data_IF_684758991622
#
_entry.id   IF_684758991622
#
_cell.length_a   1.000
_cell.length_b   1.000
_cell.length_c   1.000
_cell.angle_alpha   90.00
_cell.angle_beta   90.00
_cell.angle_gamma   90.00
#
_symmetry.space_group_name_H-M   'P 1'
#
loop_
_entity.id
_entity.type
_entity.pdbx_description
1 polymer ?
#
# COMPACT_ATOMS: atom_id res chain seq x y z
N UNK A 1 -18.55 6.03 -3.41
CA UNK A 1 -16.98 6.38 -2.58
C UNK A 1 -15.43 5.98 -3.13
N UNK A 2 -15.12 7.54 -3.56
CA UNK A 2 -13.84 7.23 -4.73
C UNK A 2 -12.43 7.15 -3.82
N UNK A 3 -11.50 5.77 -4.08
CA UNK A 3 -10.70 5.94 -3.11
C UNK A 3 -9.75 7.01 -2.97
N UNK A 4 -9.62 8.39 -3.16
CA UNK A 4 -8.66 9.49 -2.66
C UNK A 4 -9.82 9.92 -1.79
N UNK A 5 -11.32 9.79 -1.21
CA UNK A 5 -11.97 10.02 -0.29
C UNK A 5 -11.82 9.26 1.11
N UNK A 6 -11.33 8.07 1.15
CA UNK A 6 -11.23 7.80 2.88
C UNK A 6 -10.11 8.17 3.67
N UNK A 7 -10.66 8.14 4.43
CA UNK A 7 -9.80 8.67 5.84
C UNK A 7 -8.67 7.49 5.93
N UNK A 8 -8.03 7.67 6.44
CA UNK A 8 -6.62 6.54 6.85
C UNK A 8 -5.87 7.75 7.90
N UNK A 9 -5.50 6.80 9.11
CA UNK A 9 -4.47 7.28 10.13
C UNK A 9 -3.09 6.96 9.29
N UNK A 10 -2.33 7.96 9.65
CA UNK A 10 -0.95 7.17 9.58
C UNK A 10 0.02 7.29 10.83
N UNK A 11 1.02 6.59 10.16
CA UNK A 11 1.82 5.73 11.10
C UNK A 11 2.04 6.26 12.73
N UNK A 12 2.33 7.99 12.45
CA UNK A 12 2.22 9.21 13.58
C UNK A 12 1.12 8.83 14.29
N UNK A 13 -0.39 8.53 13.97
CA UNK A 13 -1.28 8.69 14.10
C UNK A 13 -1.90 9.79 14.09
N UNK A 14 -1.70 10.44 12.67
CA UNK A 14 -2.42 11.74 12.56
C UNK A 14 -3.22 10.81 11.35
N UNK A 15 -4.49 11.94 11.26
CA UNK A 15 -5.81 11.16 10.30
C UNK A 15 -5.12 12.25 8.95
N UNK A 16 -5.52 11.42 8.12
CA UNK A 16 -5.66 12.21 6.61
C UNK A 16 -5.95 11.37 5.29
N UNK A 17 -6.25 11.93 4.14
CA UNK A 17 -7.35 11.03 3.23
C UNK A 17 -5.54 10.55 1.87
N UNK A 18 -5.90 9.41 1.31
CA UNK A 18 -5.29 9.45 0.26
C UNK A 18 -4.94 10.49 -0.92
N UNK A 19 -6.18 10.91 -0.96
CA UNK A 19 -6.17 12.15 -2.54
C UNK A 19 -5.16 13.37 -1.91
N UNK A 20 -5.05 13.50 -0.77
CA UNK A 20 -3.71 14.95 -0.22
C UNK A 20 -2.63 14.26 -1.07
N UNK A 21 -2.60 13.15 -1.33
CA UNK A 21 -1.16 13.46 -2.00
C UNK A 21 -0.98 13.45 -3.35
N UNK A 22 -2.46 14.08 -4.13
CA UNK A 22 -2.52 14.41 -5.77
C UNK A 22 -2.10 13.38 -6.55
N UNK A 23 -1.49 12.13 -6.79
CA UNK A 23 -0.70 11.36 -7.23
C UNK A 23 -1.66 9.99 -7.80
N UNK A 24 -1.13 9.59 -8.38
CA UNK A 24 -1.45 8.05 -8.76
C UNK A 24 -1.44 7.11 -8.00
N UNK A 25 -1.79 6.17 -7.27
CA UNK A 25 -1.29 5.41 -5.87
C UNK A 25 -1.09 3.80 -6.54
N UNK A 26 -0.50 3.70 -5.73
CA UNK A 26 0.39 1.86 -5.26
C UNK A 26 0.22 1.40 -4.49
N UNK A 27 -1.19 0.91 -3.98
CA UNK A 27 -1.56 1.08 -2.31
C UNK A 27 -0.77 -0.75 -2.16
N UNK A 28 -0.29 -0.96 -0.92
CA UNK A 28 0.07 -2.34 -0.78
C UNK A 28 0.05 -2.23 0.89
N UNK A 29 -0.47 -4.16 1.36
CA UNK A 29 -0.62 -4.14 2.69
C UNK A 29 0.79 -4.83 3.26
N UNK A 30 1.33 -4.49 3.96
CA UNK A 30 2.43 -4.95 4.05
C UNK A 30 3.12 -5.51 5.80
N UNK A 31 4.04 -5.87 5.32
CA UNK A 31 4.18 -7.01 7.06
C UNK A 31 5.63 -7.21 7.29
N UNK A 32 6.16 -7.19 7.82
CA UNK A 32 8.36 -7.02 8.59
C UNK A 32 8.79 -8.14 8.84
N UNK A 33 7.80 -9.32 8.91
CA UNK A 33 8.10 -10.55 9.52
C UNK A 33 8.00 -12.01 7.99
N UNK A 34 7.47 -11.53 6.92
CA UNK A 34 7.21 -12.29 5.68
C UNK A 34 8.24 -12.91 5.06
N UNK A 35 8.17 -13.94 4.24
CA UNK A 35 9.31 -14.47 2.63
C UNK A 35 9.18 -12.90 2.24
N UNK A 36 8.47 -12.02 1.91
CA UNK A 36 8.45 -11.20 0.39
C UNK A 36 8.60 -9.86 0.91
N UNK A 37 9.01 -9.71 2.33
CA UNK A 37 9.07 -8.44 2.72
C UNK A 37 10.34 -7.28 2.37
N UNK A 38 11.49 -8.25 1.33
CA UNK A 38 12.52 -7.75 0.97
C UNK A 38 11.90 -6.99 -0.41
N UNK A 39 10.13 -6.60 -0.82
CA UNK A 39 9.82 -6.14 -1.80
C UNK A 39 9.70 -4.60 -1.24
N UNK A 40 9.89 -4.61 -0.32
CA UNK A 40 10.33 -2.95 0.60
C UNK A 40 11.12 -1.94 -0.26
N UNK A 41 12.32 -2.87 -0.80
CA UNK A 41 13.57 -2.45 -1.29
C UNK A 41 13.18 -2.05 -2.82
N UNK A 42 12.16 -2.67 -3.23
CA UNK A 42 11.60 -2.26 -4.73
C UNK A 42 10.76 -1.46 -4.71
N UNK A 43 9.73 -1.59 -3.65
CA UNK A 43 9.17 -0.36 -3.59
C UNK A 43 9.29 1.15 -3.24
N UNK A 44 10.89 1.28 -2.64
CA UNK A 44 10.67 2.73 -2.40
C UNK A 44 11.47 3.18 -3.87
N UNK A 45 12.19 2.09 -4.78
CA UNK A 45 12.86 2.17 -5.69
C UNK A 45 11.48 2.97 -6.82
N UNK A 46 10.26 2.15 -6.62
CA UNK A 46 9.20 2.93 -7.37
C UNK A 46 8.90 4.44 -7.15
N UNK A 47 8.84 4.36 -5.50
CA UNK A 47 8.35 5.85 -5.15
C UNK A 47 9.51 6.96 -5.27
N UNK A 48 10.57 6.48 -5.51
CA UNK A 48 11.91 7.18 -6.11
C UNK A 48 11.67 7.72 -7.23
N UNK A 49 11.65 6.68 -8.32
CA UNK A 49 11.73 7.17 -9.17
C UNK A 49 9.97 8.03 -9.61
N UNK A 50 9.06 7.72 -9.56
CA UNK A 50 8.20 8.26 -10.27
C UNK A 50 7.57 9.40 -8.96
N UNK A 51 7.50 10.88 -9.94
CA UNK A 51 7.05 12.04 -8.56
C UNK A 51 5.30 12.22 -8.86
N UNK A 52 4.93 11.25 -9.89
CA UNK A 52 3.62 11.37 -9.50
C UNK A 52 3.04 9.76 -9.35
N UNK A 53 3.37 9.67 -8.49
CA UNK A 53 3.39 8.40 -7.93
C UNK A 53 3.71 8.22 -6.65
N UNK A 54 2.77 7.63 -5.74
CA UNK A 54 2.93 7.81 -4.03
C UNK A 54 2.63 6.17 -3.65
N UNK A 55 3.74 5.12 -3.45
CA UNK A 55 3.17 4.17 -2.37
C UNK A 55 2.73 4.58 -0.86
N UNK A 56 2.04 3.87 -0.85
CA UNK A 56 1.41 3.60 0.72
C UNK A 56 1.23 2.03 1.16
N UNK A 57 1.70 1.72 2.08
CA UNK A 57 2.06 0.95 3.08
C UNK A 57 1.00 1.19 4.33
N UNK A 58 -0.05 -0.02 4.17
CA UNK A 58 -0.43 -0.53 5.47
C UNK A 58 -0.35 -1.48 6.24
N UNK A 59 0.62 -1.80 7.32
CA UNK A 59 0.52 -2.68 8.27
C UNK A 59 -0.37 -3.37 8.43
N UNK A 60 0.00 -5.35 8.27
CA UNK A 60 -1.46 -5.56 8.84
C UNK A 60 -0.64 -7.04 9.21
N UNK A 61 -1.53 -7.42 10.21
CA UNK A 61 -1.01 -8.51 11.09
C UNK A 61 -1.76 -9.95 10.83
N UNK A 62 -2.69 -10.00 9.66
CA UNK A 62 -3.81 -11.22 10.18
C UNK A 62 -3.09 -12.32 9.11
N UNK A 63 -1.70 -12.37 8.65
CA UNK A 63 -1.36 -13.37 7.64
C UNK A 63 -0.02 -13.64 8.46
N UNK A 64 -0.41 -15.00 9.36
CA UNK A 64 0.69 -15.63 10.16
C UNK A 64 1.16 -14.68 11.27
N UNK A 65 0.53 -13.50 11.42
CA UNK A 65 1.16 -12.79 12.69
C UNK A 65 1.98 -11.96 12.23
N UNK A 66 2.71 -11.98 11.07
CA UNK A 66 4.19 -11.34 10.82
C UNK A 66 4.19 -9.75 10.52
N UNK A 67 3.16 -8.94 11.34
CA UNK A 67 3.37 -8.14 11.35
C UNK A 67 2.98 -7.78 13.10
N UNK A 68 3.66 -7.83 13.95
CA UNK A 68 3.34 -7.91 15.51
C UNK A 68 3.78 -7.07 16.45
N UNK A 69 4.50 -5.95 15.89
CA UNK A 69 5.30 -4.82 16.71
C UNK A 69 3.95 -3.86 16.88
N UNK A 70 4.36 -3.03 17.44
CA UNK A 70 3.22 -1.35 17.49
C UNK A 70 4.17 -0.52 16.46
N UNK A 71 3.12 0.20 15.75
CA UNK A 71 3.33 1.44 14.87
C UNK A 71 4.73 2.33 14.78
N UNK A 72 5.29 2.16 16.08
CA UNK A 72 6.72 2.75 16.73
C UNK A 72 7.94 1.99 15.84
N UNK A 73 7.53 0.39 16.26
CA UNK A 73 8.84 -0.53 15.93
C UNK A 73 8.56 -0.78 14.48
N UNK A 74 7.24 -0.81 13.89
CA UNK A 74 7.12 -1.03 12.30
C UNK A 74 8.04 -0.06 11.74
N UNK A 75 7.59 1.47 12.22
CA UNK A 75 8.95 2.79 11.28
C UNK A 75 9.86 2.74 11.81
N UNK A 76 10.45 2.10 12.90
CA UNK A 76 11.95 1.81 12.94
C UNK A 76 12.27 0.81 12.33
N UNK A 77 11.38 -0.10 12.19
CA UNK A 77 12.06 -1.22 11.17
C UNK A 77 12.43 -1.00 9.54
N UNK A 78 11.21 -0.30 9.31
CA UNK A 78 11.07 0.33 7.56
C UNK A 78 12.05 1.73 6.87
N UNK A 79 12.59 2.21 7.87
CA UNK A 79 13.16 3.18 7.82
C UNK A 79 15.17 2.93 8.26
N UNK A 80 15.25 1.79 9.06
CA UNK A 80 16.37 1.68 9.16
C UNK A 80 17.18 0.32 8.28
N UNK A 81 15.88 -0.75 8.15
CA UNK A 81 16.40 -1.62 7.25
C UNK A 81 16.12 -1.14 5.53
N UNK A 82 15.20 -0.41 5.25
CA UNK A 82 14.60 -0.16 3.57
C UNK A 82 14.75 1.26 3.42
N UNK A 83 14.81 2.04 4.26
CA UNK A 83 15.46 3.38 3.87
C UNK A 83 13.53 4.12 3.53
N UNK A 84 12.60 3.68 4.03
CA UNK A 84 11.64 3.89 3.43
C UNK A 84 11.05 5.36 3.46
N UNK A 85 11.05 5.99 2.33
CA UNK A 85 10.44 7.14 2.50
C UNK A 85 8.83 7.49 1.86
N UNK A 86 8.81 6.24 1.38
CA UNK A 86 7.13 6.87 1.20
C UNK A 86 6.14 6.84 2.03
N UNK A 87 4.91 6.77 2.13
CA UNK A 87 3.92 7.09 3.56
C UNK A 87 3.38 6.00 4.02
N UNK A 88 3.69 5.45 5.45
CA UNK A 88 3.17 4.03 5.93
C UNK A 88 2.06 4.58 6.60
N UNK A 89 1.38 3.57 7.18
CA UNK A 89 -0.58 3.96 7.62
C UNK A 89 0.03 3.33 9.09
N UNK A 90 -1.24 3.53 9.97
CA UNK A 90 -1.11 2.54 10.93
C UNK A 90 -1.38 1.31 10.63
N UNK A 91 -1.36 0.49 11.30
CA UNK A 91 -1.78 -1.25 11.16
C UNK A 91 -3.31 -1.37 11.08
N UNK A 92 -3.54 -2.15 10.44
CA UNK A 92 -5.05 -2.59 9.68
C UNK A 92 -5.31 -3.68 9.50
N UNK A 93 -6.71 -4.20 9.59
CA UNK A 93 -7.06 -5.47 9.22
C UNK A 93 -7.80 -4.85 7.42
N UNK A 94 -7.67 -6.26 6.65
CA UNK A 94 -7.49 -5.90 5.22
C UNK A 94 -8.38 -7.03 5.06
N UNK A 95 -8.72 -7.82 5.69
CA UNK A 95 -10.01 -8.86 5.55
C UNK A 95 -11.23 -9.02 7.13
N UNK A 96 -12.30 -9.53 6.75
CA UNK A 96 -12.56 -10.36 8.49
C UNK A 96 -13.92 -9.03 8.38
N UNK A 97 -14.03 -9.23 9.86
CA UNK A 97 -15.20 -8.36 10.43
C UNK A 97 -14.97 -6.90 10.28
N UNK A 98 -13.96 -6.35 11.00
CA UNK A 98 -13.11 -5.43 11.20
C UNK A 98 -12.36 -4.84 10.16
N UNK A 99 -12.69 -5.06 8.50
CA UNK A 99 -11.92 -4.36 7.38
C UNK A 99 -12.49 -3.22 7.35
N UNK A 100 -10.63 -2.24 7.61
CA UNK A 100 -10.76 -1.21 7.18
C UNK A 100 -11.53 -0.79 5.95
N UNK A 101 -12.34 0.16 5.89
CA UNK A 101 -13.58 0.79 4.76
C UNK A 101 -12.87 0.53 3.20
N UNK A 102 -11.29 1.61 3.31
CA UNK A 102 -10.79 1.16 1.66
C UNK A 102 -10.61 -0.33 1.38
N UNK A 103 -10.30 -1.31 2.37
CA UNK A 103 -10.02 -2.13 1.77
C UNK A 103 -11.33 -2.79 1.34
N UNK A 104 -12.19 -2.87 1.98
CA UNK A 104 -13.49 -3.22 1.87
C UNK A 104 -13.92 -2.32 0.27
N UNK A 105 -13.57 -1.68 -0.16
CA UNK A 105 -14.11 -0.95 -1.02
C UNK A 105 -13.00 -1.54 -2.18
N UNK A 106 -11.55 -1.58 -2.12
CA UNK A 106 -10.82 -2.34 -3.03
C UNK A 106 -10.89 -3.19 -3.51
N UNK A 107 -11.49 -4.04 -2.14
CA UNK A 107 -11.63 -5.75 -2.56
C UNK A 107 -13.42 -5.40 -3.50
N UNK A 108 -14.04 -4.84 -2.68
CA UNK A 108 -15.56 -4.69 -3.55
C UNK A 108 -15.77 -6.88 -3.96
N UNK A 109 -17.21 -6.96 -4.34
CA UNK A 109 -17.15 -8.05 -4.89
C UNK A 109 -16.56 -9.27 -5.27
N UNK A 110 -14.63 -8.79 -5.57
CA UNK A 110 -13.73 -9.48 -6.03
C UNK A 110 -13.12 -10.63 -4.37
N UNK A 111 -12.24 -10.90 -4.91
CA UNK A 111 -11.44 -11.72 -3.76
C UNK A 111 -11.12 -11.45 -3.08
N UNK A 112 -11.12 -11.35 -1.37
CA UNK A 112 -10.40 -10.73 -0.31
C UNK A 112 -8.74 -10.88 -0.46
N UNK A 113 -8.05 -10.48 0.56
CA UNK A 113 -7.15 -10.21 0.62
C UNK A 113 -6.64 -11.74 1.02
N UNK A 114 -5.61 -11.99 0.42
CA UNK A 114 -4.94 -13.73 0.85
C UNK A 114 -3.44 -13.66 1.48
N UNK A 115 -2.60 -13.00 1.31
CA UNK A 115 -1.32 -12.68 1.66
C UNK A 115 -0.76 -11.46 1.95
N UNK A 116 0.47 -10.73 2.23
CA UNK A 116 1.33 -9.98 2.43
C UNK A 116 1.26 -9.67 0.98
N UNK A 117 1.57 -7.94 0.80
CA UNK A 117 2.36 -7.26 -0.30
C UNK A 117 1.52 -7.47 -1.54
N UNK A 118 -0.08 -7.89 -1.27
CA UNK A 118 -0.86 -7.53 -2.54
C UNK A 118 -0.86 -5.98 -2.68
N UNK A 119 -0.95 -6.09 -4.16
CA UNK A 119 -0.95 -4.80 -4.71
C UNK A 119 -2.02 -4.07 -5.50
N UNK A 120 -2.81 -2.91 -5.41
CA UNK A 120 -3.50 -2.15 -5.82
C UNK A 120 -3.08 -0.44 -6.68
N UNK A 121 -2.73 -0.53 -7.90
CA UNK A 121 -2.57 0.29 -9.02
C UNK A 121 -3.50 0.84 -9.05
N UNK A 122 -3.79 2.21 -8.51
CA UNK A 122 -4.71 3.16 -8.50
C UNK A 122 -4.72 4.66 -9.21
N UNK A 123 -5.17 4.87 -10.79
CA UNK A 123 -5.32 5.90 -11.00
C UNK A 123 -6.10 7.52 -10.12
N UNK A 124 -4.70 8.79 -10.44
CA UNK A 124 -5.55 9.57 -9.80
C UNK A 124 -6.88 10.19 -9.75
N UNK A 125 -7.27 9.99 -10.95
CA UNK A 125 -9.03 9.99 -11.27
C UNK A 125 -9.33 8.69 -10.74
N UNK A 126 -9.21 7.86 -9.91
CA UNK A 126 -10.03 6.38 -9.25
C UNK A 126 -10.33 6.21 -10.75
N UNK A 127 -10.03 6.46 -11.87
CA UNK A 127 -11.28 5.38 -13.21
C UNK A 127 -10.39 4.13 -13.39
N UNK A 128 -8.93 4.01 -12.74
CA UNK A 128 -8.43 2.66 -13.17
C UNK A 128 -8.37 2.11 -12.04
N UNK A 129 -8.24 0.91 -11.55
CA UNK A 129 -8.11 0.44 -10.52
C UNK A 129 -7.33 -1.19 -10.85
N UNK A 130 -5.85 -1.59 -10.95
CA UNK A 130 -5.44 -2.72 -10.94
C UNK A 130 -4.78 -3.25 -10.56
N UNK A 131 -5.18 -4.66 -9.99
CA UNK A 131 -4.68 -5.66 -8.77
C UNK A 131 -4.15 -6.25 -9.30
N UNK A 132 -2.49 -6.69 -8.44
CA UNK A 132 -1.83 -7.59 -8.81
C UNK A 132 -1.51 -8.01 -7.33
N UNK A 133 -1.13 -9.80 -7.72
CA UNK A 133 -1.29 -10.78 -6.56
C UNK A 133 0.43 -9.96 -5.81
N UNK A 134 0.37 -11.16 -4.76
CA UNK A 134 1.96 -10.69 -3.21
C UNK A 134 3.17 -11.24 -4.31
N UNK A 135 2.80 -11.88 -4.85
CA UNK A 135 3.85 -12.52 -5.97
C UNK A 135 5.20 -12.14 -7.13
N UNK A 136 3.76 -10.96 -7.67
CA UNK A 136 4.34 -10.09 -8.43
C UNK A 136 5.29 -9.23 -8.04
N UNK A 137 6.37 -9.13 -8.82
CA UNK A 137 7.54 -8.14 -8.04
C UNK A 137 6.92 -6.73 -8.15
N UNK A 138 7.31 -5.58 -7.19
CA UNK A 138 7.05 -4.38 -7.55
C UNK A 138 7.88 -3.85 -8.71
N UNK A 139 8.61 -3.43 -9.34
CA UNK A 139 9.70 -3.15 -10.48
C UNK A 139 8.77 -4.29 -11.58
N UNK A 140 8.02 -4.91 -11.82
CA UNK A 140 6.95 -5.62 -12.74
C UNK A 140 6.20 -4.83 -12.91
N UNK A 141 5.51 -3.83 -12.28
CA UNK A 141 4.44 -2.75 -12.19
C UNK A 141 5.23 -1.46 -12.97
N UNK A 142 6.03 -1.02 -13.58
CA UNK A 142 6.73 -0.21 -14.12
C UNK A 142 5.79 -0.02 -15.33
N UNK A 143 5.55 -1.24 -16.59
CA UNK A 143 4.90 -1.05 -17.31
C UNK A 143 3.49 -0.06 -17.61
N UNK A 144 2.67 -0.86 -16.48
CA UNK A 144 1.42 -0.14 -16.11
C UNK A 144 1.73 1.76 -15.44
N UNK A 145 2.50 1.28 -14.50
CA UNK A 145 2.92 3.11 -13.76
C UNK A 145 2.90 4.05 -15.22
N UNK A 146 3.76 3.62 -16.35
CA UNK A 146 4.21 4.34 -17.12
C UNK A 146 2.82 4.68 -18.34
N UNK A 147 2.23 3.59 -18.30
CA UNK A 147 1.08 3.73 -19.23
C UNK A 147 -0.09 4.95 -18.16
N UNK A 148 -0.35 5.01 -17.17
CA UNK A 148 -0.83 5.26 -16.21
C UNK A 148 0.03 6.74 -16.31
N UNK A 149 0.93 7.27 -16.05
CA UNK A 149 1.59 8.55 -16.07
C UNK A 149 1.41 9.37 -17.86
N UNK A 150 1.65 8.00 -18.24
CA UNK A 150 1.48 9.22 -20.03
C UNK A 150 -0.26 9.45 -20.50
N UNK A 151 -1.02 8.91 -19.51
CA UNK A 151 -2.70 9.24 -19.72
C UNK A 151 -3.00 10.60 -19.34
N UNK A 152 -1.88 11.40 -18.79
CA UNK A 152 -2.33 12.73 -17.99
C UNK A 152 -2.09 13.62 -18.81
#
# INVERSE_FOLDING_TARGET
>A
MNVNDFKVIDIDGNETTLGSFGTHLLIVNVASKCGLTSQYADLQQLHEKYDDLTVVGFPCNQFMHQEPGDESEIKKFVTERYNVTFPMMSKIDVKGDNIHPLYKHLTGSGKRITWNFEKFLVSKDNEVIIRHSPQIEPLQLMGDIDILIAKN
#
